data_IF_909921114055
#
_entry.id   IF_909921114055
#
_cell.length_a   1.000
_cell.length_b   1.000
_cell.length_c   1.000
_cell.angle_alpha   90.00
_cell.angle_beta   90.00
_cell.angle_gamma   90.00
#
_symmetry.space_group_name_H-M   'P 1'
#
loop_
_entity.id
_entity.type
_entity.pdbx_description
1 polymer ?
#
# COMPACT_ATOMS: atom_id res chain seq x y z
N UNK A 1 -1.66 -10.25 -11.08
CA UNK A 1 -3.04 -9.00 -11.33
C UNK A 1 -4.63 -9.59 -11.36
N UNK A 2 -4.75 -10.87 -11.60
CA UNK A 2 -6.44 -11.66 -11.33
C UNK A 2 -7.26 -11.80 -9.84
N UNK A 3 -6.06 -12.03 -8.91
CA UNK A 3 -6.68 -12.24 -7.77
C UNK A 3 -6.73 -10.75 -6.83
N UNK A 4 -6.18 -9.85 -7.47
CA UNK A 4 -6.44 -8.20 -6.78
C UNK A 4 -7.73 -7.82 -7.51
N UNK A 5 -7.85 -8.20 -8.45
CA UNK A 5 -9.15 -7.75 -9.55
C UNK A 5 -10.08 -8.28 -8.07
N UNK A 6 -10.14 -9.61 -8.57
CA UNK A 6 -11.31 -10.76 -7.70
C UNK A 6 -11.53 -9.69 -6.39
N UNK A 7 -10.30 -9.68 -5.36
CA UNK A 7 -10.71 -8.49 -4.55
C UNK A 7 -11.37 -7.48 -4.28
N UNK A 8 -10.86 -6.49 -5.24
CA UNK A 8 -11.59 -5.54 -5.34
C UNK A 8 -12.93 -5.58 -5.77
N UNK A 9 -13.80 -6.75 -6.65
CA UNK A 9 -15.18 -6.70 -6.51
C UNK A 9 -15.64 -7.46 -5.87
N UNK A 10 -15.24 -8.15 -4.78
CA UNK A 10 -15.78 -8.93 -3.82
C UNK A 10 -15.87 -7.61 -2.86
N UNK A 11 -15.13 -6.64 -2.53
CA UNK A 11 -15.61 -5.79 -1.83
C UNK A 11 -16.44 -4.50 -2.42
N UNK A 12 -16.69 -4.20 -3.46
CA UNK A 12 -17.58 -3.74 -4.20
C UNK A 12 -19.19 -4.25 -4.01
N UNK A 13 -18.99 -5.55 -4.39
CA UNK A 13 -19.87 -6.06 -4.49
C UNK A 13 -20.63 -6.17 -2.89
N UNK A 14 -20.08 -5.89 -1.94
CA UNK A 14 -20.41 -6.25 -0.30
C UNK A 14 -20.75 -4.94 0.14
N UNK A 15 -20.18 -4.24 -0.17
CA UNK A 15 -21.00 -2.53 -0.80
C UNK A 15 -22.18 -2.28 -0.74
N UNK A 16 -22.49 -2.82 -1.62
CA UNK A 16 -23.55 -2.66 -2.25
C UNK A 16 -25.00 -3.39 -1.34
N UNK A 17 -24.61 -4.37 -0.79
CA UNK A 17 -25.17 -5.27 -0.33
C UNK A 17 -25.22 -4.97 1.62
N UNK A 18 -25.07 -3.75 1.98
CA UNK A 18 -24.72 -3.90 3.42
C UNK A 18 -26.43 -3.14 3.85
N UNK A 19 -26.58 -3.39 4.87
CA UNK A 19 -27.63 -3.03 5.72
C UNK A 19 -27.10 -1.41 6.63
N UNK A 20 -28.33 -0.69 6.60
CA UNK A 20 -28.02 0.63 6.80
C UNK A 20 -27.52 0.70 8.56
N UNK A 21 -27.92 -0.28 9.46
CA UNK A 21 -26.79 -0.66 10.41
C UNK A 21 -25.44 -0.97 10.07
N UNK A 22 -24.90 -1.41 9.44
CA UNK A 22 -23.26 -2.03 9.24
C UNK A 22 -22.96 -1.20 8.74
N UNK A 23 -23.52 -0.65 7.54
CA UNK A 23 -22.94 0.97 7.25
C UNK A 23 -22.49 1.97 8.14
N UNK A 24 -22.88 2.42 9.14
CA UNK A 24 -22.25 3.24 10.19
C UNK A 24 -21.02 3.07 11.12
N UNK A 25 -20.81 1.47 11.21
CA UNK A 25 -19.74 1.09 11.87
C UNK A 25 -19.05 0.66 10.62
N UNK A 26 -18.77 0.57 9.53
CA UNK A 26 -17.97 0.63 7.98
C UNK A 26 -17.52 1.66 7.42
N UNK A 27 -18.40 2.73 7.76
CA UNK A 27 -18.45 3.98 7.43
C UNK A 27 -17.44 4.68 8.52
N UNK A 28 -17.31 4.64 9.30
CA UNK A 28 -16.24 5.25 10.32
C UNK A 28 -14.67 4.53 10.56
N UNK A 29 -14.93 3.04 9.51
CA UNK A 29 -13.69 2.31 8.83
C UNK A 29 -12.91 3.26 7.88
N UNK A 30 -14.31 3.09 6.99
CA UNK A 30 -13.58 3.64 5.38
C UNK A 30 -13.06 5.15 5.92
N UNK A 31 -13.69 5.91 6.75
CA UNK A 31 -13.55 7.68 6.85
C UNK A 31 -11.79 7.36 7.64
N UNK A 32 -11.57 6.74 8.64
CA UNK A 32 -10.10 6.14 9.27
C UNK A 32 -9.54 5.63 8.08
N UNK A 33 -9.55 4.78 7.41
CA UNK A 33 -8.76 4.20 6.27
C UNK A 33 -8.45 5.44 5.31
N UNK A 34 -9.42 6.14 4.90
CA UNK A 34 -9.25 7.39 3.90
C UNK A 34 -8.19 8.37 3.84
N UNK A 35 -8.26 8.72 5.01
CA UNK A 35 -7.32 9.58 5.65
C UNK A 35 -5.97 8.92 5.56
N UNK A 36 -5.34 8.07 6.20
CA UNK A 36 -4.50 7.60 6.20
C UNK A 36 -4.16 7.15 5.24
N UNK A 37 -4.55 6.77 4.40
CA UNK A 37 -4.52 6.14 2.61
C UNK A 37 -4.30 6.96 1.36
N UNK A 38 -4.71 8.26 1.81
CA UNK A 38 -5.04 9.29 0.93
C UNK A 38 -3.57 10.02 1.32
N UNK A 39 -3.76 9.94 2.57
CA UNK A 39 -2.14 11.06 2.88
C UNK A 39 -0.94 10.69 2.92
N UNK A 40 -1.03 8.90 2.64
CA UNK A 40 0.24 8.43 2.21
C UNK A 40 0.75 8.54 1.03
N UNK A 41 -0.36 8.54 0.33
CA UNK A 41 0.11 8.64 -1.32
C UNK A 41 0.41 9.90 -1.89
N UNK A 42 -0.38 10.78 -0.93
CA UNK A 42 -0.28 12.07 -1.38
C UNK A 42 1.54 12.57 -0.83
N UNK A 43 1.65 11.95 0.23
CA UNK A 43 3.24 12.05 0.98
C UNK A 43 4.06 11.16 0.34
N UNK A 44 4.01 10.16 -0.18
CA UNK A 44 4.88 9.58 -1.35
C UNK A 44 5.34 10.03 -2.55
N UNK A 45 4.09 10.74 -3.01
CA UNK A 45 4.58 11.53 -4.43
C UNK A 45 5.30 12.61 -4.33
N UNK A 46 4.41 13.26 -3.35
CA UNK A 46 4.91 14.83 -3.37
C UNK A 46 6.82 14.81 -2.57
N UNK A 47 7.40 13.34 -2.18
CA UNK A 47 8.73 13.22 -1.83
C UNK A 47 9.29 12.98 -3.19
N UNK A 48 8.48 12.15 -4.20
CA UNK A 48 8.88 11.83 -5.18
C UNK A 48 9.37 13.21 -6.40
N UNK A 49 8.70 13.74 -6.69
CA UNK A 49 8.50 15.47 -7.09
C UNK A 49 9.69 16.19 -6.51
N UNK A 50 10.15 16.14 -5.27
CA UNK A 50 10.69 16.79 -4.44
C UNK A 50 12.21 16.00 -5.03
N UNK A 51 12.62 14.56 -4.98
CA UNK A 51 13.49 14.00 -5.53
C UNK A 51 13.91 14.73 -7.10
N UNK A 52 12.79 14.56 -7.45
CA UNK A 52 13.04 14.84 -9.24
C UNK A 52 12.97 16.06 -9.30
N UNK A 53 12.98 17.32 -8.84
CA UNK A 53 13.14 18.50 -8.72
C UNK A 53 14.95 18.64 -8.42
N UNK A 54 14.76 18.13 -7.18
CA UNK A 54 16.45 18.37 -6.91
C UNK A 54 17.57 18.94 -7.51
N UNK A 55 17.14 18.01 -8.66
CA UNK A 55 18.52 18.90 -9.91
C UNK A 55 18.28 19.92 -10.31
N UNK A 56 17.28 20.79 -10.26
CA UNK A 56 16.90 22.44 -9.97
C UNK A 56 17.07 23.23 -9.52
N UNK A 57 17.58 22.60 -7.75
CA UNK A 57 17.32 23.39 -6.64
C UNK A 57 18.60 23.35 -5.97
N UNK A 58 19.35 22.03 -6.01
CA UNK A 58 20.56 21.71 -5.68
C UNK A 58 21.74 21.82 -6.64
N UNK A 59 21.52 22.36 -7.56
CA UNK A 59 22.70 22.19 -9.07
C UNK A 59 23.54 21.20 -9.41
N UNK A 60 22.78 20.42 -9.14
CA UNK A 60 23.13 18.63 -9.25
C UNK A 60 22.43 18.13 -10.51
N UNK A 61 23.78 17.47 -11.42
CA UNK A 61 23.31 16.93 -12.49
C UNK A 61 22.09 15.77 -12.87
N UNK A 62 21.54 14.92 -11.62
CA UNK A 62 20.84 14.09 -12.19
C UNK A 62 20.40 14.01 -10.84
N UNK A 63 18.67 13.38 -10.63
CA UNK A 63 18.12 13.38 -9.34
C UNK A 63 18.53 12.59 -8.19
N UNK A 64 19.35 11.66 -8.88
CA UNK A 64 19.95 10.51 -8.36
C UNK A 64 21.56 10.33 -8.83
N UNK A 65 22.25 10.53 -7.67
CA UNK A 65 23.78 9.96 -8.24
C UNK A 65 24.59 9.06 -8.54
N UNK A 66 24.49 8.89 -9.99
CA UNK A 66 24.28 7.57 -10.43
C UNK A 66 25.77 7.84 -11.21
N UNK A 67 26.64 6.70 -11.63
CA UNK A 67 28.11 6.34 -12.23
C UNK A 67 27.66 5.49 -13.60
N UNK A 68 27.67 6.79 -14.71
CA UNK A 68 27.68 6.02 -16.31
C UNK A 68 28.60 5.75 -16.63
N UNK A 69 28.90 4.31 -17.30
CA UNK A 69 30.27 4.10 -18.24
C UNK A 69 29.97 4.61 -19.38
N UNK A 70 29.27 5.56 -19.82
CA UNK A 70 28.99 6.11 -20.82
C UNK A 70 28.84 7.73 -20.72
N UNK A 71 28.95 8.81 -21.69
CA UNK A 71 29.03 10.29 -21.47
C UNK A 71 27.47 10.25 -21.28
N UNK A 72 27.17 10.90 -20.12
CA UNK A 72 25.66 11.11 -19.65
C UNK A 72 25.49 12.84 -19.20
N UNK A 73 26.69 13.20 -19.84
CA UNK A 73 27.08 15.36 -19.51
C UNK A 73 26.67 15.86 -20.80
N UNK A 74 26.44 15.49 -22.13
CA UNK A 74 26.29 16.15 -23.34
C UNK A 74 24.64 15.41 -23.68
N UNK A 75 24.18 16.21 -24.56
CA UNK A 75 22.57 16.19 -25.04
C UNK A 75 23.10 15.57 -26.14
N UNK A 76 21.93 14.26 -26.70
CA UNK A 76 20.73 14.28 -25.80
C UNK A 76 21.13 13.04 -24.88
N UNK A 77 22.32 12.65 -24.33
CA UNK A 77 21.92 11.38 -23.13
C UNK A 77 21.88 11.90 -21.90
N UNK A 78 21.99 13.26 -21.46
CA UNK A 78 21.70 13.96 -20.21
C UNK A 78 20.15 14.01 -20.07
N UNK A 79 19.43 14.22 -21.12
CA UNK A 79 17.74 14.35 -21.10
C UNK A 79 17.21 12.67 -20.90
N UNK A 80 17.87 12.04 -22.14
CA UNK A 80 17.56 10.69 -21.74
C UNK A 80 17.58 9.97 -20.50
N UNK A 81 18.58 10.11 -19.49
CA UNK A 81 19.09 9.31 -18.67
C UNK A 81 18.72 10.14 -16.95
N UNK A 82 18.08 11.52 -17.19
CA UNK A 82 17.24 12.26 -16.63
C UNK A 82 15.71 11.42 -16.43
N UNK A 83 15.50 11.35 -17.93
CA UNK A 83 13.81 10.78 -18.20
C UNK A 83 14.08 9.41 -17.38
N UNK A 84 14.88 9.18 -17.32
CA UNK A 84 15.11 7.00 -16.67
C UNK A 84 15.03 7.28 -15.69
N UNK A 85 15.72 8.42 -14.92
CA UNK A 85 15.62 8.25 -13.20
C UNK A 85 14.41 8.61 -12.87
N UNK A 86 13.96 9.12 -13.32
CA UNK A 86 12.60 10.25 -13.05
C UNK A 86 11.67 8.83 -13.07
N UNK A 87 11.35 7.95 -14.50
CA UNK A 87 10.61 7.02 -14.54
C UNK A 87 10.77 6.04 -13.18
N UNK A 88 11.85 5.96 -13.39
CA UNK A 88 12.66 4.57 -11.88
C UNK A 88 11.88 5.02 -10.26
N UNK A 89 12.07 6.54 -10.00
CA UNK A 89 11.59 7.20 -9.02
C UNK A 89 10.45 6.84 -8.61
N UNK A 90 9.44 7.27 -10.05
CA UNK A 90 7.70 7.13 -10.11
C UNK A 90 7.34 5.66 -10.32
N UNK A 91 8.20 4.72 -10.74
CA UNK A 91 7.96 3.39 -10.44
C UNK A 91 8.32 3.09 -9.03
N UNK A 92 9.01 3.25 -8.14
CA UNK A 92 9.34 2.75 -7.26
C UNK A 92 8.28 3.49 -6.10
N UNK A 93 8.07 4.58 -6.39
CA UNK A 93 6.80 5.09 -5.51
C UNK A 93 5.72 4.49 -5.67
N UNK A 94 5.14 3.87 -6.73
CA UNK A 94 4.05 3.00 -7.11
C UNK A 94 3.91 1.63 -6.71
N UNK A 95 5.45 1.12 -6.40
CA UNK A 95 5.47 0.17 -5.19
C UNK A 95 5.42 0.16 -4.28
N UNK A 96 5.70 1.23 -3.61
CA UNK A 96 5.46 1.76 -2.11
C UNK A 96 3.96 1.62 -2.01
N UNK A 97 3.04 2.56 -2.55
CA UNK A 97 1.51 2.46 -3.23
C UNK A 97 0.92 1.06 -2.83
N UNK A 98 1.25 0.15 -3.11
CA UNK A 98 0.60 -1.18 -3.66
C UNK A 98 0.74 -1.91 -1.70
N UNK A 99 2.10 -1.51 -1.16
CA UNK A 99 1.91 -2.23 0.23
C UNK A 99 1.06 -0.96 0.99
N UNK A 100 0.79 0.05 0.93
CA UNK A 100 -0.20 1.09 1.42
C UNK A 100 -1.67 0.00 0.95
N UNK A 101 -2.01 -0.18 -0.40
CA UNK A 101 -3.26 -1.08 -0.37
C UNK A 101 -3.75 -1.91 0.09
N UNK A 102 -2.01 -2.90 0.63
CA UNK A 102 -2.28 -4.00 0.96
C UNK A 102 -2.52 -3.65 2.28
N UNK A 103 -2.38 -2.53 3.27
CA UNK A 103 -2.28 -2.75 5.11
C UNK A 103 -4.02 -2.35 4.94
N UNK A 104 -4.83 -1.47 3.50
CA UNK A 104 -5.97 -0.84 3.45
C UNK A 104 -7.27 -1.98 3.72
N UNK A 105 -6.62 -2.95 2.40
CA UNK A 105 -7.28 -4.73 2.33
C UNK A 105 -7.53 -5.34 3.47
N UNK A 106 -6.59 -5.48 4.69
CA UNK A 106 -6.46 -5.69 5.75
C UNK A 106 -7.29 -5.11 6.76
N UNK A 107 -7.10 -3.71 6.90
CA UNK A 107 -7.84 -3.03 7.86
C UNK A 107 -9.58 -3.71 7.68
N UNK A 108 -9.91 -3.52 6.26
CA UNK A 108 -11.02 -3.72 5.57
C UNK A 108 -11.47 -5.02 6.06
N UNK A 109 -10.80 -5.90 6.47
CA UNK A 109 -11.12 -7.28 6.63
C UNK A 109 -11.08 -7.31 8.00
N UNK A 110 -10.13 -6.47 8.62
CA UNK A 110 -10.38 -6.50 10.26
C UNK A 110 -11.44 -5.79 10.88
N UNK A 111 -11.95 -4.73 10.23
CA UNK A 111 -13.91 -4.33 10.20
C UNK A 111 -14.88 -5.01 10.23
N UNK A 112 -14.67 -6.25 9.05
CA UNK A 112 -15.80 -6.79 9.20
C UNK A 112 -15.47 -8.44 10.12
N UNK A 113 -14.41 -8.34 10.47
CA UNK A 113 -14.51 -9.23 11.40
C UNK A 113 -14.89 -8.84 12.83
N UNK A 114 -14.80 -7.41 13.05
CA UNK A 114 -15.60 -7.00 14.62
C UNK A 114 -16.66 -6.85 14.45
N UNK A 115 -17.66 -6.15 13.12
CA UNK A 115 -18.97 -6.32 12.75
C UNK A 115 -19.71 -7.71 13.17
N UNK A 116 -18.82 -8.54 12.67
CA UNK A 116 -19.20 -10.28 13.01
C UNK A 116 -19.21 -10.70 13.79
N UNK A 117 -18.13 -9.47 15.20
CA UNK A 117 -18.08 -10.39 16.76
C UNK A 117 -18.95 -9.59 17.39
N UNK A 118 -19.69 -8.51 17.17
CA UNK A 118 -20.95 -7.59 16.97
C UNK A 118 -21.99 -8.43 16.91
N UNK A 119 -22.40 -8.83 15.95
CA UNK A 119 -23.39 -9.63 15.23
C UNK A 119 -23.21 -11.00 16.27
N UNK A 120 -22.16 -11.63 16.76
CA UNK A 120 -21.83 -12.88 17.66
C UNK A 120 -22.59 -12.68 19.39
N UNK A 121 -22.52 -11.10 19.83
CA UNK A 121 -22.92 -11.12 20.80
C UNK A 121 -24.14 -10.46 20.87
N UNK A 122 -25.16 -10.47 19.63
CA UNK A 122 -26.71 -10.68 19.37
C UNK A 122 -27.36 -11.89 19.36
N UNK A 123 -26.57 -13.04 19.22
CA UNK A 123 -26.78 -14.56 18.85
C UNK A 123 -27.52 -15.59 19.78
N UNK A 124 -28.62 -15.84 19.56
CA UNK A 124 -29.56 -16.31 20.64
C UNK A 124 -29.58 -18.09 20.22
N UNK A 125 -29.15 -18.95 19.33
CA UNK A 125 -29.00 -19.91 18.79
C UNK A 125 -27.70 -20.45 18.16
N UNK A 126 -27.62 -21.92 18.25
CA UNK A 126 -26.30 -22.76 18.10
C UNK A 126 -26.09 -22.62 16.75
N UNK A 127 -27.27 -22.42 15.89
CA UNK A 127 -27.16 -22.44 14.28
C UNK A 127 -26.66 -21.25 14.23
N UNK A 128 -27.28 -20.30 14.72
CA UNK A 128 -26.52 -18.89 13.99
C UNK A 128 -24.84 -18.56 14.27
N UNK A 129 -25.08 -19.32 15.71
CA UNK A 129 -22.97 -19.23 15.78
C UNK A 129 -22.41 -20.24 14.72
N UNK A 130 -22.60 -21.63 15.03
CA UNK A 130 -21.85 -22.05 13.29
C UNK A 130 -21.89 -21.10 12.07
N UNK A 131 -22.65 -20.92 11.96
CA UNK A 131 -22.72 -19.92 10.93
C UNK A 131 -21.82 -18.69 10.46
N UNK A 132 -21.89 -17.85 12.03
CA UNK A 132 -21.01 -17.01 12.04
C UNK A 132 -20.08 -17.21 12.21
N UNK A 133 -19.39 -18.29 12.78
CA UNK A 133 -18.33 -18.86 12.89
C UNK A 133 -17.63 -19.31 11.17
N UNK A 134 -18.21 -20.13 10.72
CA UNK A 134 -18.08 -20.38 9.36
C UNK A 134 -17.68 -18.84 7.98
N UNK A 135 -18.59 -17.80 8.46
CA UNK A 135 -17.79 -16.40 7.88
C UNK A 135 -16.68 -16.21 8.55
N UNK A 136 -16.50 -15.87 9.59
CA UNK A 136 -14.94 -15.76 10.30
C UNK A 136 -14.32 -16.70 9.81
N UNK A 137 -14.07 -17.78 9.62
CA UNK A 137 -12.98 -18.40 9.11
C UNK A 137 -12.74 -18.09 7.52
N UNK A 138 -13.76 -18.00 6.85
CA UNK A 138 -13.85 -17.55 5.20
C UNK A 138 -12.82 -15.82 5.23
N UNK A 139 -13.22 -15.47 6.20
CA UNK A 139 -12.35 -14.03 6.38
C UNK A 139 -11.21 -13.81 6.76
N UNK A 140 -10.62 -15.01 7.75
CA UNK A 140 -9.22 -15.15 8.07
C UNK A 140 -8.53 -15.60 6.54
N UNK A 141 -9.15 -16.77 6.30
CA UNK A 141 -8.23 -17.51 5.38
C UNK A 141 -7.91 -16.35 4.00
N UNK A 142 -8.93 -15.79 3.95
CA UNK A 142 -8.75 -14.53 2.58
C UNK A 142 -7.81 -13.53 3.01
N UNK A 143 -7.88 -13.00 4.64
CA UNK A 143 -6.41 -11.93 5.04
C UNK A 143 -5.26 -13.09 5.17
N UNK A 144 -4.99 -14.10 5.16
CA UNK A 144 -4.29 -15.18 4.96
C UNK A 144 -3.70 -15.47 3.76
N UNK A 145 -5.12 -14.92 3.05
CA UNK A 145 -3.75 -14.96 1.21
C UNK A 145 -3.96 -14.06 0.97
N UNK A 146 -4.27 -12.72 0.94
CA UNK A 146 -3.67 -11.47 0.74
C UNK A 146 -2.09 -11.72 2.01
N UNK A 147 -2.13 -11.31 2.91
CA UNK A 147 -0.91 -11.56 3.51
C UNK A 147 0.33 -12.52 2.64
N UNK A 148 -0.19 -13.67 2.49
CA UNK A 148 0.76 -13.97 1.78
C UNK A 148 1.40 -13.77 0.30
N UNK A 149 0.50 -13.02 0.04
CA UNK A 149 0.45 -12.22 -1.34
C UNK A 149 1.97 -11.09 -1.37
N UNK A 150 1.55 -10.93 -0.73
CA UNK A 150 2.29 -9.42 -0.21
C UNK A 150 4.00 -9.49 0.74
N UNK A 151 4.11 -10.69 1.64
CA UNK A 151 4.91 -10.90 2.27
C UNK A 151 6.50 -11.13 1.52
N UNK A 152 7.17 -11.58 0.38
CA UNK A 152 8.17 -10.86 -0.16
C UNK A 152 8.27 -9.63 -0.52
N UNK A 153 7.07 -8.98 -0.79
CA UNK A 153 7.18 -7.56 -1.01
C UNK A 153 7.75 -6.79 0.17
N UNK A 154 6.84 -7.13 0.97
CA UNK A 154 7.05 -6.39 2.23
C UNK A 154 8.16 -6.67 2.62
N UNK A 155 8.85 -8.01 2.90
CA UNK A 155 10.04 -8.58 3.15
C UNK A 155 11.81 -7.46 2.23
N UNK A 156 11.30 -7.54 0.91
CA UNK A 156 11.95 -6.86 0.17
C UNK A 156 12.08 -5.32 0.71
N UNK A 157 10.98 -4.56 0.62
CA UNK A 157 10.78 -3.62 0.93
C UNK A 157 11.63 -2.42 2.40
N UNK A 158 11.68 -3.81 3.56
CA UNK A 158 11.95 -3.84 4.97
C UNK A 158 13.35 -4.29 4.95
N UNK A 159 14.00 -4.78 3.67
CA UNK A 159 15.62 -5.00 2.93
C UNK A 159 16.21 -3.90 2.51
N UNK A 160 15.51 -3.23 1.68
CA UNK A 160 16.16 -2.09 1.00
C UNK A 160 16.14 -0.84 1.95
N UNK A 161 14.90 -0.65 2.95
CA UNK A 161 15.03 0.72 3.79
C UNK A 161 15.88 0.53 5.04
N UNK A 162 16.13 -0.87 5.34
CA UNK A 162 17.71 -1.36 6.66
C UNK A 162 18.49 -1.02 5.98
N UNK A 163 18.97 -1.26 4.64
CA UNK A 163 20.08 -0.97 4.03
C UNK A 163 20.43 0.26 3.71
N UNK A 164 19.57 1.18 3.57
CA UNK A 164 19.39 2.54 3.17
C UNK A 164 20.08 3.34 4.64
N UNK A 165 19.21 3.29 5.32
CA UNK A 165 19.24 3.65 6.87
C UNK A 165 20.52 3.15 7.40
N UNK A 166 21.15 2.19 7.16
CA UNK A 166 22.47 1.98 8.11
C UNK A 166 23.66 3.22 6.56
N UNK A 167 23.57 2.68 5.24
CA UNK A 167 24.33 3.76 4.43
C UNK A 167 23.97 5.45 4.70
N UNK A 168 22.78 5.40 5.35
CA UNK A 168 23.29 6.89 5.96
C UNK A 168 23.30 7.34 7.05
N UNK A 169 23.31 6.18 8.12
CA UNK A 169 23.87 6.29 9.71
C UNK A 169 25.21 6.09 9.11
N UNK A 170 26.17 5.65 8.18
CA UNK A 170 27.53 5.39 7.78
C UNK A 170 28.05 6.54 6.89
N UNK A 171 27.21 7.35 6.68
CA UNK A 171 27.87 8.59 5.44
C UNK A 171 27.74 9.92 7.14
N UNK A 172 27.10 9.64 7.82
CA UNK A 172 26.73 10.91 9.20
C UNK A 172 28.15 10.49 10.15
N UNK A 173 28.65 9.74 9.94
CA UNK A 173 29.51 9.27 11.28
C UNK A 173 31.23 9.73 10.86
#
# INVERSE_FOLDING_TARGET
YNRFQSITFEMENFYKLIKPHEETILQKYINKCVIFYGGSIIGIYLISIIIISGPVTLNQPFPIMAEYPFDVFHQPMRTIAYIHQSICILQASAHICINTYTTLLLWFSSARLELLTDNLHAIRNIYDLTKCVQEHQKLLKYAEQVIRAIRPFAFIVMCFSTLGLIIVGLIFV
#
